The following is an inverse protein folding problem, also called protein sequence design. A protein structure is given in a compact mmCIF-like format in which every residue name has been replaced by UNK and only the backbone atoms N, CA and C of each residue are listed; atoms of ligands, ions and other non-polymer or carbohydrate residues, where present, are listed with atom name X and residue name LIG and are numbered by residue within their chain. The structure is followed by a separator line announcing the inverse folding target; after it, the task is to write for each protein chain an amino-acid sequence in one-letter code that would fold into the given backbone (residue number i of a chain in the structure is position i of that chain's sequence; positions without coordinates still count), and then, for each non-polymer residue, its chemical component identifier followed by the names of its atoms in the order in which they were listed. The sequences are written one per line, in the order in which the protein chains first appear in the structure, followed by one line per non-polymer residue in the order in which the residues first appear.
data_IF_642146073412
#
_entry.id   IF_642146073412
#
_cell.length_a   1.000
_cell.length_b   1.000
_cell.length_c   1.000
_cell.angle_alpha   90.00
_cell.angle_beta   90.00
_cell.angle_gamma   90.00
#
_symmetry.space_group_name_H-M   'P 1'
#
loop_
_entity.id
_entity.type
_entity.pdbx_description
1 polymer ?
#
# COMPACT_ATOMS: atom_id res chain seq x y z
N UNK A 1 -16.67 11.77 -11.38
CA UNK A 1 -17.84 10.65 -10.93
C UNK A 1 -19.22 11.63 -11.98
N UNK A 2 -19.26 13.42 -11.50
CA UNK A 2 -20.58 13.95 -12.21
C UNK A 2 -20.63 14.10 -13.38
N UNK A 3 -19.44 14.14 -13.93
CA UNK A 3 -19.07 14.25 -15.65
C UNK A 3 -19.68 12.89 -16.05
N UNK A 4 -19.76 11.56 -15.55
CA UNK A 4 -19.77 10.36 -15.99
C UNK A 4 -21.37 9.80 -15.72
N UNK A 5 -22.03 10.63 -14.51
CA UNK A 5 -23.74 11.14 -14.35
C UNK A 5 -24.33 11.32 -15.51
N UNK A 6 -23.79 12.77 -16.03
CA UNK A 6 -23.83 13.21 -17.01
C UNK A 6 -23.85 12.97 -18.56
N UNK A 7 -23.35 11.78 -18.43
CA UNK A 7 -23.30 11.17 -19.47
C UNK A 7 -22.14 11.85 -20.76
N UNK A 8 -21.43 12.32 -20.01
CA UNK A 8 -19.79 12.43 -20.74
C UNK A 8 -19.13 10.96 -21.39
N UNK A 9 -18.78 10.62 -22.23
CA UNK A 9 -18.27 9.73 -22.57
C UNK A 9 -16.62 9.54 -22.71
N UNK A 10 -16.08 8.50 -22.18
CA UNK A 10 -14.70 8.32 -21.94
C UNK A 10 -14.21 8.26 -23.07
N UNK A 11 -12.53 8.40 -23.09
CA UNK A 11 -11.47 8.25 -24.41
C UNK A 11 -11.88 9.12 -25.50
N UNK A 12 -12.01 10.24 -25.55
CA UNK A 12 -12.46 10.88 -26.59
C UNK A 12 -11.27 12.36 -26.10
N UNK A 13 -10.69 12.81 -26.84
CA UNK A 13 -9.47 13.89 -26.76
C UNK A 13 -10.16 15.20 -26.73
N UNK A 14 -11.05 15.76 -27.33
CA UNK A 14 -11.64 16.66 -27.50
C UNK A 14 -13.32 16.90 -27.63
N UNK A 15 -13.74 17.72 -26.97
CA UNK A 15 -15.46 17.51 -26.71
C UNK A 15 -15.82 18.81 -27.19
N UNK A 16 -15.12 19.66 -27.75
CA UNK A 16 -15.17 21.46 -28.16
C UNK A 16 -17.08 21.45 -28.84
N UNK A 17 -16.59 19.88 -29.74
CA UNK A 17 -18.45 19.92 -31.02
C UNK A 17 -19.32 19.49 -30.32
N UNK A 18 -18.95 19.42 -28.85
CA UNK A 18 -20.56 18.71 -28.26
C UNK A 18 -21.32 19.63 -27.57
N UNK A 19 -22.30 20.09 -28.05
CA UNK A 19 -22.95 21.57 -27.97
C UNK A 19 -23.32 20.57 -26.00
N UNK A 20 -23.95 19.85 -25.91
CA UNK A 20 -24.60 19.05 -24.62
C UNK A 20 -23.28 19.07 -23.54
N UNK A 21 -21.99 19.12 -24.16
CA UNK A 21 -20.80 19.08 -22.99
C UNK A 21 -20.20 20.61 -22.57
N UNK A 22 -20.60 21.91 -23.12
CA UNK A 22 -19.79 22.53 -23.08
C UNK A 22 -20.01 23.39 -22.06
N UNK A 23 -20.55 23.18 -20.68
CA UNK A 23 -20.68 23.47 -19.64
C UNK A 23 -19.77 22.96 -18.77
N UNK A 24 -19.15 21.66 -19.03
CA UNK A 24 -17.92 20.95 -18.27
C UNK A 24 -16.79 21.60 -18.41
N UNK A 25 -16.35 22.64 -19.12
CA UNK A 25 -15.20 23.34 -19.58
C UNK A 25 -14.59 23.88 -18.21
N UNK A 26 -15.41 24.03 -17.85
CA UNK A 26 -14.37 24.60 -16.48
C UNK A 26 -13.92 23.65 -15.73
N UNK A 27 -14.90 22.38 -15.35
CA UNK A 27 -14.80 21.62 -14.56
C UNK A 27 -13.53 20.66 -15.08
N UNK A 28 -13.01 20.31 -16.63
CA UNK A 28 -12.20 19.99 -17.25
C UNK A 28 -11.01 20.56 -16.41
N UNK A 29 -11.07 21.99 -16.59
CA UNK A 29 -9.73 23.04 -16.48
C UNK A 29 -9.45 22.93 -15.24
N UNK A 30 -10.55 22.42 -14.24
CA UNK A 30 -10.13 22.32 -12.47
C UNK A 30 -9.46 21.17 -12.42
N UNK A 31 -10.10 19.65 -13.41
CA UNK A 31 -9.39 18.68 -13.10
C UNK A 31 -8.03 18.62 -13.35
N UNK A 32 -7.65 19.39 -14.72
CA UNK A 32 -6.45 19.47 -15.18
C UNK A 32 -5.49 19.81 -14.72
N UNK A 33 -5.88 21.05 -13.74
CA UNK A 33 -4.93 21.98 -12.41
C UNK A 33 -4.30 20.76 -11.10
N UNK A 34 -5.96 20.45 -10.71
CA UNK A 34 -5.80 18.86 -9.87
C UNK A 34 -4.51 18.14 -10.52
N UNK A 35 -4.86 17.62 -11.59
CA UNK A 35 -3.98 16.41 -12.14
C UNK A 35 -2.83 16.93 -12.17
N UNK A 36 -2.32 18.68 -12.05
CA UNK A 36 -0.34 18.83 -12.48
C UNK A 36 -0.24 18.67 -10.69
N UNK A 37 -0.90 18.99 -9.57
CA UNK A 37 -0.68 19.22 -8.67
C UNK A 37 -0.35 17.97 -8.04
N UNK A 38 -1.17 17.10 -8.43
CA UNK A 38 -1.12 15.55 -7.70
C UNK A 38 -0.03 15.31 -8.39
N UNK A 39 0.29 15.32 -10.14
CA UNK A 39 1.81 14.60 -10.77
C UNK A 39 3.46 15.19 -10.05
N UNK A 40 2.93 16.88 -9.58
CA UNK A 40 3.65 17.56 -8.62
C UNK A 40 4.10 16.87 -7.25
N UNK A 41 2.92 16.51 -6.75
CA UNK A 41 3.19 15.46 -5.53
C UNK A 41 3.59 14.11 -5.37
N UNK A 42 4.01 13.81 -6.55
CA UNK A 42 4.48 12.15 -7.31
C UNK A 42 6.01 12.74 -6.61
N UNK A 43 6.74 14.04 -7.16
CA UNK A 43 8.28 14.23 -7.18
C UNK A 43 8.58 14.23 -5.41
N UNK A 44 7.78 14.77 -4.79
CA UNK A 44 7.98 14.28 -3.37
C UNK A 44 8.15 13.03 -2.76
N UNK A 45 7.06 12.05 -3.70
CA UNK A 45 7.79 10.77 -3.25
C UNK A 45 8.75 9.73 -3.71
N UNK A 46 8.97 10.45 -4.95
CA UNK A 46 10.90 9.95 -5.83
C UNK A 46 11.68 11.22 -4.65
N UNK A 47 11.85 12.19 -4.50
CA UNK A 47 12.61 12.81 -3.06
C UNK A 47 12.93 11.45 -1.84
N UNK A 48 11.67 11.53 -1.62
CA UNK A 48 11.83 10.65 -0.14
C UNK A 48 12.36 9.57 -0.56
N UNK A 49 11.89 9.12 -1.30
CA UNK A 49 12.40 7.49 -2.09
C UNK A 49 14.44 7.52 -2.43
N UNK A 50 14.60 8.29 -3.17
CA UNK A 50 16.43 8.36 -3.12
C UNK A 50 16.50 8.70 -1.76
N UNK A 51 16.10 9.66 -1.00
CA UNK A 51 16.54 10.80 0.23
C UNK A 51 16.98 9.08 1.29
N UNK A 52 15.65 8.74 1.61
CA UNK A 52 15.34 7.23 1.99
C UNK A 52 16.50 5.93 1.86
N UNK A 53 16.78 5.76 0.82
CA UNK A 53 17.88 4.81 0.26
C UNK A 53 19.51 5.41 0.78
N UNK A 54 19.79 6.43 0.59
CA UNK A 54 20.78 7.16 0.88
C UNK A 54 21.40 7.90 2.56
N UNK A 55 20.33 8.17 3.17
CA UNK A 55 20.54 8.93 3.91
C UNK A 55 19.21 8.37 4.81
N UNK A 56 18.58 7.64 4.47
CA UNK A 56 17.53 7.22 5.62
C UNK A 56 17.90 6.42 6.37
N UNK A 57 16.95 6.31 7.91
CA UNK A 57 17.58 5.61 9.08
C UNK A 57 17.20 3.99 8.87
N UNK A 58 18.37 3.50 9.11
CA UNK A 58 18.57 2.14 8.75
C UNK A 58 17.59 1.27 10.08
N UNK A 59 17.11 0.36 9.47
CA UNK A 59 15.89 -0.54 10.30
C UNK A 59 16.64 -1.75 11.40
N UNK A 60 16.52 -1.58 12.60
CA UNK A 60 17.27 -2.35 13.45
C UNK A 60 16.83 -3.60 13.95
N UNK A 61 15.37 -3.23 13.57
CA UNK A 61 13.90 -4.68 14.15
C UNK A 61 13.72 -5.10 13.36
N UNK A 62 13.64 -6.85 13.05
CA UNK A 62 13.26 -7.67 12.34
C UNK A 62 12.30 -6.79 11.61
N UNK A 63 10.70 -6.97 12.55
CA UNK A 63 9.60 -6.90 12.33
C UNK A 63 9.08 -5.28 13.28
N UNK A 64 9.36 -4.31 12.50
CA UNK A 64 9.07 -2.97 13.19
C UNK A 64 7.44 -2.79 13.23
N UNK A 65 6.89 -3.25 12.49
CA UNK A 65 5.08 -3.07 11.91
C UNK A 65 4.42 -4.51 12.80
N UNK A 66 4.79 -5.15 13.36
CA UNK A 66 4.31 -6.31 14.08
C UNK A 66 3.31 -7.05 13.40
N UNK A 67 3.41 -7.23 12.09
CA UNK A 67 3.50 -8.15 11.08
C UNK A 67 3.06 -9.54 11.62
N UNK A 68 2.16 -10.28 11.70
CA UNK A 68 1.99 -11.52 11.52
C UNK A 68 2.59 -12.57 10.20
N UNK A 69 2.89 -11.88 9.02
CA UNK A 69 3.45 -12.87 7.78
C UNK A 69 5.09 -12.97 8.02
N UNK A 70 5.27 -14.34 7.47
CA UNK A 70 6.40 -15.41 7.05
C UNK A 70 7.72 -14.04 6.73
N UNK A 71 7.07 -13.20 5.75
CA UNK A 71 8.58 -12.10 5.22
C UNK A 71 9.20 -11.15 6.57
N UNK A 72 8.34 -11.33 7.80
CA UNK A 72 8.89 -10.98 8.32
C UNK A 72 9.91 -10.98 9.70
N UNK A 73 9.47 -13.19 9.54
CA UNK A 73 10.41 -13.52 9.92
C UNK A 73 11.87 -13.71 9.41
N UNK A 74 12.25 -13.17 8.16
CA UNK A 74 13.34 -13.78 7.75
C UNK A 74 14.41 -12.66 8.36
N UNK A 75 15.95 -12.33 8.26
CA UNK A 75 16.70 -11.80 8.71
C UNK A 75 16.42 -10.18 7.95
N UNK A 76 16.84 -9.09 8.89
CA UNK A 76 16.74 -7.51 8.25
C UNK A 76 17.64 -7.43 6.45
N UNK A 77 18.44 -8.29 6.32
CA UNK A 77 19.01 -8.04 5.62
C UNK A 77 19.13 -10.10 4.97
N UNK A 78 18.17 -10.60 4.05
CA UNK A 78 18.01 -11.16 3.83
C UNK A 78 18.79 -11.76 2.45
N UNK A 79 19.47 -12.72 2.52
CA UNK A 79 20.86 -13.24 1.44
C UNK A 79 19.70 -14.44 0.57
N UNK A 80 20.14 -14.58 0.23
CA UNK A 80 19.56 -16.01 -1.19
C UNK A 80 19.26 -16.70 -0.38
N UNK A 81 17.81 -17.48 -1.04
CA UNK A 81 17.05 -18.24 0.00
C UNK A 81 16.40 -17.56 1.06
N UNK A 82 16.54 -16.53 1.42
CA UNK A 82 16.25 -15.56 2.45
C UNK A 82 15.94 -16.24 4.08
N UNK A 83 15.89 -17.34 4.15
CA UNK A 83 16.03 -17.42 5.61
C UNK A 83 17.79 -18.50 5.66
N UNK A 84 18.00 -18.44 6.53
CA UNK A 84 19.43 -19.06 6.81
C UNK A 84 19.19 -20.35 7.63
N UNK A 85 18.40 -21.05 7.50
CA UNK A 85 18.35 -22.17 7.71
C UNK A 85 16.38 -22.87 7.22
N UNK A 86 16.10 -24.21 8.12
CA UNK A 86 15.08 -24.27 7.80
C UNK A 86 13.87 -23.21 7.48
N UNK A 87 12.96 -23.35 6.41
CA UNK A 87 11.53 -22.56 6.42
C UNK A 87 10.47 -22.54 7.43
N UNK A 88 10.18 -21.44 7.86
CA UNK A 88 9.18 -21.42 8.95
C UNK A 88 8.02 -22.31 8.50
N UNK A 89 7.52 -23.03 9.92
CA UNK A 89 6.33 -23.64 9.46
C UNK A 89 5.31 -22.64 9.88
N UNK A 90 4.10 -22.65 9.29
CA UNK A 90 2.56 -22.04 9.23
C UNK A 90 1.81 -22.66 10.38
N UNK A 91 1.67 -21.91 11.74
CA UNK A 91 0.59 -22.32 12.11
C UNK A 91 -0.80 -21.96 12.22
N UNK A 92 -1.16 -21.24 11.93
CA UNK A 92 -2.05 -19.70 11.73
C UNK A 92 -2.54 -18.65 10.65
N UNK A 93 -3.49 -18.50 10.62
CA UNK A 93 -3.78 -17.12 9.47
C UNK A 93 -2.79 -16.25 9.60
N UNK A 94 -2.54 -15.59 8.34
CA UNK A 94 -2.06 -14.58 8.50
C UNK A 94 -2.80 -12.92 8.90
N UNK A 95 -3.98 -12.84 9.46
CA UNK A 95 -4.54 -11.92 10.34
C UNK A 95 -4.95 -12.35 11.21
N UNK A 96 -4.04 -12.98 12.25
CA UNK A 96 -3.84 -13.22 13.17
C UNK A 96 -3.60 -11.78 14.41
N UNK A 97 -4.62 -10.44 14.68
CA UNK A 97 -4.02 -9.66 15.23
C UNK A 97 -5.37 -9.10 16.26
N UNK A 98 -5.13 -8.44 16.86
CA UNK A 98 -5.46 -7.91 18.17
C UNK A 98 -6.59 -9.43 19.00
N UNK A 99 -5.92 -10.56 19.10
CA UNK A 99 -6.33 -11.25 19.57
C UNK A 99 -5.66 -11.87 21.13
N UNK A 100 -7.21 -12.13 21.80
CA UNK A 100 -6.54 -13.08 23.24
C UNK A 100 -5.34 -12.09 24.46
N UNK A 101 -5.96 -10.33 23.86
CA UNK A 101 -4.90 -9.35 24.62
C UNK A 101 -3.52 -9.19 23.38
N UNK A 102 -3.37 -9.54 22.75
CA UNK A 102 -1.72 -9.25 21.85
C UNK A 102 -2.38 -8.47 20.55
N UNK A 103 -1.53 -7.82 20.27
CA UNK A 103 -1.63 -6.78 19.26
C UNK A 103 -1.06 -7.49 17.44
N UNK A 104 -0.11 -8.81 17.77
CA UNK A 104 -0.31 -9.37 16.69
C UNK A 104 0.42 -10.91 17.22
N UNK A 105 -0.08 -11.83 16.57
CA UNK A 105 0.60 -13.24 16.30
C UNK A 105 1.34 -13.90 15.16
N UNK A 106 2.57 -14.14 14.97
CA UNK A 106 3.16 -14.58 14.00
C UNK A 106 2.63 -15.71 13.73
N UNK A 107 2.96 -16.19 12.63
CA UNK A 107 2.22 -17.20 11.81
C UNK A 107 2.88 -18.19 12.11
N UNK A 108 4.29 -17.93 12.73
CA UNK A 108 4.89 -19.41 13.29
C UNK A 108 5.04 -19.61 14.66
N UNK A 109 4.28 -19.06 14.99
CA UNK A 109 3.66 -19.33 16.65
C UNK A 109 2.84 -20.34 16.56
N UNK A 110 2.97 -21.60 17.30
CA UNK A 110 2.05 -22.35 17.22
C UNK A 110 0.91 -22.16 18.25
N UNK A 111 -0.44 -22.84 17.73
CA UNK A 111 -1.46 -22.40 18.38
C UNK A 111 -2.01 -23.17 19.56
N UNK A 112 -2.13 -21.92 20.65
CA UNK A 112 -1.43 -22.04 22.19
C UNK A 112 -3.54 -22.97 22.46
N UNK A 113 -2.75 -24.00 23.76
CA UNK A 113 -3.78 -24.53 24.62
C UNK A 113 -5.03 -23.60 24.81
N UNK A 114 -5.41 -22.46 25.24
CA UNK A 114 -5.95 -21.43 25.58
C UNK A 114 -6.26 -20.20 25.18
N UNK A 115 -5.84 -20.60 23.46
CA UNK A 115 -5.75 -19.92 22.26
C UNK A 115 -7.49 -19.44 21.92
N UNK A 116 -8.38 -18.61 22.13
CA UNK A 116 -9.54 -18.44 21.39
C UNK A 116 -9.53 -19.06 20.17
N UNK A 117 -10.56 -20.18 19.53
CA UNK A 117 -10.80 -20.75 18.33
C UNK A 117 -11.59 -19.53 17.54
N UNK A 118 -10.56 -19.00 16.28
CA UNK A 118 -11.80 -18.64 15.51
C UNK A 118 -12.62 -19.11 14.51
#
# INVERSE_FOLDING_TARGET
HYQGFAGMPRRYYDFSNWESFKMFGGLNEFISFISIIVFAAQLLFVFNFFYSIFKGRRVTTQNPWGSTSLEWTTPIRPGHGNWQGEIPEVHRWAYDYGKDGREFIPQTEPVGEHESKH
#
